data_IF_598764112406
#
_entry.id   IF_598764112406
#
_cell.length_a   1.000
_cell.length_b   1.000
_cell.length_c   1.000
_cell.angle_alpha   90.00
_cell.angle_beta   90.00
_cell.angle_gamma   90.00
#
_symmetry.space_group_name_H-M   'P 1'
#
loop_
_entity.id
_entity.type
_entity.pdbx_description
1 polymer ?
#
# COMPACT_ATOMS: atom_id res chain seq x y z
N UNK A 1 -0.30 -0.37 -18.77
CA UNK A 1 -1.01 -1.24 -17.73
C UNK A 1 0.62 -1.54 -16.79
N UNK A 2 0.16 -1.08 -15.50
CA UNK A 2 1.55 -1.42 -15.10
C UNK A 2 2.16 -3.05 -14.42
N UNK A 3 3.00 -3.22 -14.61
CA UNK A 3 4.02 -5.11 -13.78
C UNK A 3 3.19 -4.58 -12.42
N UNK A 4 2.71 -5.89 -11.68
CA UNK A 4 2.38 -5.80 -10.81
C UNK A 4 3.59 -6.73 -9.57
N UNK A 5 4.51 -5.63 -9.06
CA UNK A 5 5.42 -7.08 -8.17
C UNK A 5 5.69 -6.55 -6.39
N UNK A 6 5.89 -7.61 -5.98
CA UNK A 6 5.43 -7.60 -4.49
C UNK A 6 7.07 -7.47 -3.96
N UNK A 7 7.37 -6.93 -2.68
CA UNK A 7 8.48 -7.02 -1.64
C UNK A 7 7.98 -8.59 -1.04
N UNK A 8 9.55 -8.53 -0.35
CA UNK A 8 9.31 -10.19 0.79
C UNK A 8 8.50 -9.55 1.94
N UNK A 9 8.83 -8.63 2.44
CA UNK A 9 8.22 -8.11 3.58
C UNK A 9 6.72 -7.32 3.53
N UNK A 10 6.08 -7.20 1.88
CA UNK A 10 4.71 -7.56 1.64
C UNK A 10 4.29 -8.80 1.74
N UNK A 11 4.51 -9.74 1.42
CA UNK A 11 4.41 -10.82 1.29
C UNK A 11 3.91 -11.62 2.51
N UNK A 12 5.27 -11.29 3.45
CA UNK A 12 5.02 -11.51 4.80
C UNK A 12 3.81 -10.78 5.63
N UNK A 13 3.56 -9.27 5.26
CA UNK A 13 2.80 -8.68 5.96
C UNK A 13 1.14 -9.45 5.37
N UNK A 14 1.08 -9.83 4.02
CA UNK A 14 -0.18 -10.04 3.66
C UNK A 14 -0.38 -11.55 4.14
N UNK A 15 0.31 -12.71 4.26
CA UNK A 15 -0.06 -13.39 5.19
C UNK A 15 -0.57 -13.22 6.51
N UNK A 16 0.04 -12.03 7.34
CA UNK A 16 -0.21 -12.31 8.72
C UNK A 16 -1.51 -11.40 8.61
N UNK A 17 -1.63 -10.36 7.66
CA UNK A 17 -3.16 -9.73 8.14
C UNK A 17 -4.13 -10.76 7.24
N UNK A 18 -3.63 -11.87 6.16
CA UNK A 18 -4.97 -12.94 5.96
C UNK A 18 -5.46 -13.63 7.55
N UNK A 19 -4.21 -14.28 8.14
CA UNK A 19 -4.31 -14.85 9.00
C UNK A 19 -5.14 -14.27 10.21
N UNK A 20 -5.14 -12.89 9.98
CA UNK A 20 -6.10 -12.05 11.30
C UNK A 20 -7.74 -11.79 11.05
N UNK A 21 -8.07 -12.50 9.42
CA UNK A 21 -9.38 -12.89 9.17
C UNK A 21 -9.70 -11.31 8.10
N UNK A 22 -9.19 -10.43 7.90
CA UNK A 22 -9.49 -9.55 7.26
C UNK A 22 -9.73 -9.93 5.87
N UNK A 23 -10.84 -9.26 5.21
CA UNK A 23 -10.74 -9.57 3.78
C UNK A 23 -9.95 -8.76 2.85
N UNK A 24 -9.03 -9.60 1.81
CA UNK A 24 -8.17 -8.69 1.11
C UNK A 24 -8.81 -8.74 -0.33
N UNK A 25 -10.38 -9.10 -0.51
CA UNK A 25 -10.87 -8.43 -1.79
C UNK A 25 -10.60 -6.80 -1.84
N UNK A 26 -10.73 -6.39 -1.22
CA UNK A 26 -10.73 -4.97 -1.34
C UNK A 26 -9.04 -4.51 -2.12
N UNK A 27 -8.12 -4.69 -1.12
CA UNK A 27 -6.67 -4.61 -1.52
C UNK A 27 -6.63 -5.26 -2.89
N UNK A 28 -7.09 -6.67 -3.36
CA UNK A 28 -7.02 -7.11 -4.94
C UNK A 28 -7.51 -5.91 -5.78
N UNK A 29 -8.93 -5.33 -5.49
CA UNK A 29 -8.97 -4.37 -6.56
C UNK A 29 -8.74 -3.05 -6.39
N UNK A 30 -8.07 -2.42 -5.27
CA UNK A 30 -7.31 -1.50 -5.42
C UNK A 30 -5.98 -1.62 -6.11
N UNK A 31 -5.22 -2.63 -6.23
CA UNK A 31 -4.23 -3.02 -6.86
C UNK A 31 -4.47 -3.33 -8.23
N UNK A 32 -5.36 -3.73 -8.67
CA UNK A 32 -6.22 -3.98 -9.68
C UNK A 32 -6.17 -2.37 -10.14
N UNK A 33 -6.76 -1.38 -10.10
CA UNK A 33 -7.23 0.24 -10.12
C UNK A 33 -5.89 0.78 -10.27
N UNK A 34 -4.95 0.51 -9.92
CA UNK A 34 -3.46 0.91 -9.51
C UNK A 34 -2.64 0.92 -10.72
N UNK A 35 -2.56 -0.73 -11.11
CA UNK A 35 -2.22 -1.24 -12.08
C UNK A 35 -2.65 -0.74 -13.31
N UNK A 36 -4.05 -0.55 -13.71
CA UNK A 36 -4.45 0.10 -14.77
C UNK A 36 -4.52 1.77 -14.49
N UNK A 37 -3.34 2.15 -13.69
CA UNK A 37 -3.26 3.52 -13.78
C UNK A 37 -4.55 4.88 -13.97
N UNK A 38 -5.77 4.26 -12.83
CA UNK A 38 -7.06 4.67 -12.82
C UNK A 38 -6.83 5.35 -11.10
N UNK A 39 -7.59 6.36 -11.16
CA UNK A 39 -7.32 7.60 -10.07
C UNK A 39 -8.63 6.63 -9.06
N UNK A 40 -8.13 6.16 -7.66
CA UNK A 40 -8.37 5.72 -6.62
C UNK A 40 -9.87 7.05 -6.09
N UNK A 41 -10.79 6.39 -5.50
CA UNK A 41 -11.90 7.02 -4.81
C UNK A 41 -10.76 8.04 -3.99
N UNK A 42 -11.68 9.41 -3.84
CA UNK A 42 -11.52 10.16 -2.85
C UNK A 42 -11.19 9.75 -1.29
N UNK A 43 -12.25 8.82 -0.86
CA UNK A 43 -12.08 8.13 0.19
C UNK A 43 -11.45 7.47 0.68
N UNK A 44 -10.21 6.89 0.16
CA UNK A 44 -9.08 6.23 0.02
C UNK A 44 -8.31 6.65 0.74
N UNK A 45 -8.12 7.86 0.04
CA UNK A 45 -6.97 9.17 0.57
C UNK A 45 -6.07 8.87 0.15
N UNK A 46 -5.35 8.85 -1.09
CA UNK A 46 -4.59 8.06 -1.98
C UNK A 46 -3.33 9.01 -1.84
N UNK A 47 -2.55 8.76 -0.87
CA UNK A 47 -1.11 10.26 -0.78
C UNK A 47 0.48 9.92 -1.11
N UNK A 48 1.12 10.76 -1.04
CA UNK A 48 2.55 10.62 -0.99
C UNK A 48 2.87 10.72 0.60
N UNK A 49 3.99 9.68 0.84
CA UNK A 49 4.17 10.10 2.47
C UNK A 49 5.68 10.81 1.81
N UNK A 50 5.91 10.71 3.31
CA UNK A 50 7.87 11.60 3.76
C UNK A 50 8.55 10.14 4.57
N UNK A 51 9.76 10.56 4.85
CA UNK A 51 10.43 10.12 5.93
C UNK A 51 11.03 8.46 5.10
N UNK A 52 10.81 7.63 6.27
CA UNK A 52 11.54 6.48 5.70
C UNK A 52 11.55 6.03 4.04
N UNK A 53 9.58 5.91 3.59
CA UNK A 53 9.01 5.34 2.90
C UNK A 53 8.75 7.03 2.17
N UNK A 54 10.01 8.13 1.34
CA UNK A 54 10.12 8.75 0.40
C UNK A 54 9.52 7.74 -1.18
N UNK A 55 9.14 8.81 -1.68
CA UNK A 55 8.78 8.06 -2.47
C UNK A 55 7.50 7.05 -3.20
N UNK A 56 7.33 6.64 -1.87
CA UNK A 56 5.89 5.36 -1.78
C UNK A 56 4.46 6.57 -1.75
N UNK A 57 3.96 5.78 -1.55
CA UNK A 57 2.38 6.32 -1.69
C UNK A 57 1.60 5.60 -0.19
N UNK A 58 0.36 5.96 0.09
CA UNK A 58 -0.19 4.59 0.51
C UNK A 58 -2.01 5.42 0.19
N UNK A 59 -2.74 4.61 0.42
CA UNK A 59 -4.16 4.53 0.29
C UNK A 59 -5.06 3.44 1.93
N UNK A 60 -6.04 4.25 2.06
CA UNK A 60 -6.88 3.65 2.95
C UNK A 60 -7.89 2.30 2.90
N UNK A 61 -7.91 1.18 3.03
CA UNK A 61 -8.59 0.05 2.63
C UNK A 61 -9.60 0.13 3.36
N UNK A 62 -9.53 -0.25 4.69
CA UNK A 62 -10.09 -0.31 5.88
C UNK A 62 -9.54 0.47 6.84
N UNK A 63 -10.43 0.95 8.31
CA UNK A 63 -9.85 1.76 9.38
C UNK A 63 -8.57 0.12 9.81
N UNK A 64 -8.08 0.90 10.04
CA UNK A 64 -7.02 0.20 10.72
C UNK A 64 -5.59 -0.51 9.93
N UNK A 65 -6.08 -0.63 8.11
CA UNK A 65 -4.98 -1.09 7.45
C UNK A 65 -4.99 -0.53 6.30
N UNK A 66 -3.70 -1.19 5.95
CA UNK A 66 -3.34 -0.42 4.35
C UNK A 66 -2.22 -0.59 3.95
N UNK A 67 -1.86 -0.62 2.53
CA UNK A 67 -1.22 -1.10 1.85
C UNK A 67 0.00 0.36 1.65
N UNK A 68 1.06 0.18 1.47
CA UNK A 68 2.22 1.19 0.84
C UNK A 68 2.56 0.62 -0.10
N UNK A 69 2.26 1.47 -1.00
CA UNK A 69 3.36 1.16 -2.81
C UNK A 69 4.39 2.34 -3.17
N UNK A 70 4.86 1.75 -4.51
CA UNK A 70 5.11 3.11 -5.60
C UNK A 70 5.28 2.19 -6.95
N UNK A 71 5.60 3.28 -7.84
CA UNK A 71 5.68 3.25 -8.67
C UNK A 71 7.08 3.29 -8.98
N UNK A 72 7.35 2.79 -9.75
CA UNK A 72 9.21 2.78 -10.13
C UNK A 72 9.36 3.81 -11.02
N UNK A 73 10.67 4.46 -11.07
CA UNK A 73 11.14 5.74 -12.08
C UNK A 73 10.47 5.54 -13.42
N UNK A 74 10.51 4.31 -13.75
CA UNK A 74 10.34 4.81 -15.49
C UNK A 74 8.72 4.45 -15.75
N UNK A 75 7.88 4.00 -14.37
CA UNK A 75 6.90 4.18 -15.22
C UNK A 75 5.91 2.79 -14.73
N UNK A 76 6.68 1.80 -15.37
CA UNK A 76 6.34 0.72 -15.43
C UNK A 76 6.16 -0.44 -14.68
N UNK A 77 6.55 -0.49 -13.55
CA UNK A 77 6.50 -1.39 -12.50
C UNK A 77 5.32 -0.50 -10.76
N UNK A 78 4.47 -1.78 -10.49
CA UNK A 78 3.52 -1.10 -9.92
C UNK A 78 4.52 -2.15 -8.31
N UNK A 79 5.02 -1.69 -7.41
CA UNK A 79 6.00 -1.84 -6.28
C UNK A 79 5.00 -2.26 -5.13
N UNK A 80 4.54 -2.93 -4.85
CA UNK A 80 3.90 -3.16 -3.20
C UNK A 80 4.64 -3.61 -2.26
N UNK A 81 5.06 -2.70 -1.51
CA UNK A 81 6.05 -2.70 -0.50
C UNK A 81 5.87 -3.34 0.65
N UNK A 82 4.80 -2.31 1.67
CA UNK A 82 4.31 -3.05 2.94
C UNK A 82 3.00 -2.91 3.22
N UNK A 83 2.35 -3.38 4.09
CA UNK A 83 0.65 -3.68 3.79
C UNK A 83 0.58 -3.93 5.58
N UNK A 84 -0.27 -2.99 6.49
CA UNK A 84 -0.84 -3.34 7.62
C UNK A 84 -1.04 -2.12 8.40
N UNK A 85 -1.20 -2.23 9.30
CA UNK A 85 -1.81 -0.94 10.39
C UNK A 85 -0.68 0.31 10.03
N UNK A 86 -1.18 1.35 10.31
CA UNK A 86 -0.75 2.85 10.08
C UNK A 86 1.10 2.47 10.83
N UNK A 87 0.00 2.44 12.56
CA UNK A 87 1.08 2.33 13.50
C UNK A 87 2.48 0.97 13.83
N UNK A 88 1.64 0.10 12.56
CA UNK A 88 2.88 -0.61 12.42
C UNK A 88 4.02 -0.96 11.16
N UNK A 89 3.34 0.18 9.97
CA UNK A 89 4.09 0.36 9.49
C UNK A 89 5.21 1.58 9.28
N UNK A 90 4.55 2.43 9.89
CA UNK A 90 5.38 3.73 9.98
C UNK A 90 5.33 4.63 11.40
N UNK A 91 5.03 3.69 12.66
CA UNK A 91 5.22 3.69 14.16
C UNK A 91 5.27 4.90 14.46
N UNK A 92 6.17 5.36 15.51
CA UNK A 92 5.93 6.50 15.92
C UNK A 92 6.52 7.99 14.90
N UNK A 93 7.69 7.16 14.04
CA UNK A 93 8.43 8.56 13.43
C UNK A 93 7.61 9.26 12.67
N UNK A 94 6.53 8.21 11.97
CA UNK A 94 5.63 9.01 11.11
C UNK A 94 4.76 9.88 11.95
N UNK A 95 4.32 9.30 12.93
CA UNK A 95 3.53 10.27 13.49
C UNK A 95 3.63 11.82 14.22
N UNK A 96 5.37 12.11 14.18
CA UNK A 96 5.88 12.90 14.29
C UNK A 96 6.39 14.26 13.07
N UNK A 97 5.98 13.79 12.04
CA UNK A 97 6.30 14.37 10.73
C UNK A 97 5.06 15.17 10.47
#
# INVERSE_FOLDING_TARGET
>A
MLELKFTAKFKKDYKRVKRQGKDLSKLERTLETLIREEALPDAMRDHSLGGTYRSHRECYIKPGWLPIYRVDEEGFVLVATRMGSHSELLGQLFCRT
#
